data_IF_963036038269
#
_entry.id   IF_963036038269
#
_cell.length_a   1.000
_cell.length_b   1.000
_cell.length_c   1.000
_cell.angle_alpha   90.00
_cell.angle_beta   90.00
_cell.angle_gamma   90.00
#
_symmetry.space_group_name_H-M   'P 1'
#
loop_
_entity.id
_entity.type
_entity.pdbx_description
1 polymer ?
#
# COMPACT_ATOMS: atom_id res chain seq x y z
N UNK A 1 18.74 -0.92 8.26
CA UNK A 1 16.79 -1.13 8.24
C UNK A 1 16.40 -0.86 7.21
N UNK A 2 15.47 -1.22 7.18
CA UNK A 2 14.51 -1.95 5.89
C UNK A 2 12.69 -1.64 6.25
N UNK A 3 11.91 -0.62 5.45
CA UNK A 3 10.84 -0.33 5.71
C UNK A 3 10.01 -0.98 4.51
N UNK A 4 9.21 -1.91 5.31
CA UNK A 4 8.38 -3.21 4.32
C UNK A 4 7.00 -2.02 3.83
N UNK A 5 6.97 -2.28 2.73
CA UNK A 5 5.47 -1.05 2.40
C UNK A 5 4.74 -2.02 1.10
N UNK A 6 3.88 -1.46 1.16
CA UNK A 6 2.62 -2.08 0.02
C UNK A 6 2.17 -1.21 -0.31
N UNK A 7 1.25 -1.82 -2.17
CA UNK A 7 1.03 -0.68 -2.47
C UNK A 7 -0.16 -0.68 -2.80
N UNK A 8 -1.28 -0.27 -3.26
CA UNK A 8 -3.26 -0.04 -3.44
C UNK A 8 -3.49 0.84 -4.21
N UNK A 9 -3.78 0.52 -5.34
CA UNK A 9 -3.50 1.68 -6.37
C UNK A 9 -4.73 0.88 -7.56
N UNK A 10 -5.52 1.50 -7.87
CA UNK A 10 -6.50 0.86 -9.26
C UNK A 10 -6.46 1.10 -10.60
N UNK A 11 -5.06 1.92 -10.90
CA UNK A 11 -4.23 2.18 -12.03
C UNK A 11 -2.82 1.35 -11.98
N UNK A 12 -2.86 0.57 -13.16
CA UNK A 12 -1.95 -0.98 -13.49
C UNK A 12 -0.62 0.06 -13.18
N UNK A 13 -0.61 1.09 -14.37
CA UNK A 13 0.82 2.00 -14.44
C UNK A 13 1.32 2.80 -13.09
N UNK A 14 0.29 2.65 -11.95
CA UNK A 14 0.98 3.76 -11.36
C UNK A 14 1.87 2.46 -10.01
N UNK A 15 0.79 1.73 -10.21
CA UNK A 15 1.61 0.20 -9.41
C UNK A 15 2.86 -0.16 -9.91
N UNK A 16 2.86 0.05 -10.93
CA UNK A 16 3.91 -0.63 -11.94
C UNK A 16 5.47 0.25 -11.39
N UNK A 17 5.11 1.62 -11.65
CA UNK A 17 5.65 2.82 -11.48
C UNK A 17 6.49 2.85 -9.90
N UNK A 18 5.43 3.05 -8.94
CA UNK A 18 6.01 2.57 -7.64
C UNK A 18 6.57 1.31 -7.39
N UNK A 19 6.55 0.17 -7.83
CA UNK A 19 7.24 -1.18 -7.67
C UNK A 19 8.39 -0.10 -8.33
N UNK A 20 8.69 -0.13 -9.53
CA UNK A 20 9.94 0.34 -10.12
C UNK A 20 11.38 1.14 -8.79
N UNK A 21 10.06 2.14 -8.44
CA UNK A 21 10.83 2.87 -7.35
C UNK A 21 11.35 2.08 -6.10
N UNK A 22 10.17 1.26 -5.58
CA UNK A 22 10.44 0.64 -4.50
C UNK A 22 11.57 0.14 -4.85
N UNK A 23 11.84 -0.90 -6.04
CA UNK A 23 13.00 -2.09 -5.96
C UNK A 23 14.20 -1.41 -6.41
N UNK A 24 14.18 0.02 -6.63
CA UNK A 24 15.85 0.89 -6.38
C UNK A 24 15.97 1.29 -5.40
N UNK A 25 15.15 1.54 -4.55
CA UNK A 25 15.26 2.12 -3.23
C UNK A 25 15.83 1.05 -1.78
N UNK A 26 17.19 1.43 -2.11
CA UNK A 26 17.61 -0.06 -0.88
C UNK A 26 17.06 -0.23 0.65
N UNK A 27 16.52 1.04 1.07
CA UNK A 27 15.32 0.65 2.41
C UNK A 27 14.32 0.25 2.07
N UNK A 28 13.47 0.09 1.03
CA UNK A 28 12.23 -0.34 0.95
C UNK A 28 12.08 -1.52 0.31
N UNK A 29 11.13 -2.17 0.75
CA UNK A 29 10.94 -3.67 1.05
C UNK A 29 9.58 -3.90 0.12
N UNK A 30 9.00 -4.72 -1.20
CA UNK A 30 7.65 -4.49 -1.39
C UNK A 30 7.26 -5.50 -0.90
N UNK A 31 5.95 -6.01 -0.38
CA UNK A 31 5.88 -7.07 0.84
C UNK A 31 4.40 -7.22 -0.20
N UNK A 32 3.53 -6.60 -0.98
CA UNK A 32 2.67 -6.49 -1.79
C UNK A 32 2.54 -5.06 -2.67
N UNK A 33 1.51 -5.91 -3.69
CA UNK A 33 0.86 -4.69 -4.26
C UNK A 33 -0.58 -4.99 -4.48
N UNK A 34 -1.88 -4.10 -4.84
CA UNK A 34 -2.93 -4.22 -4.91
C UNK A 34 -4.06 -3.68 -5.59
N UNK A 35 -4.56 -4.19 -6.41
CA UNK A 35 -4.84 -3.34 -7.53
C UNK A 35 -6.48 -2.90 -7.20
N UNK A 36 -7.07 -3.41 -5.84
CA UNK A 36 -8.45 -3.23 -5.59
C UNK A 36 -7.99 -2.59 -3.96
N UNK A 37 -9.32 -2.14 -3.43
CA UNK A 37 -9.56 -1.82 -1.69
C UNK A 37 -10.16 -3.00 -1.49
N UNK A 38 -10.79 -3.92 -1.90
CA UNK A 38 -11.29 -5.76 -1.37
C UNK A 38 -10.10 -5.94 -1.39
N UNK A 39 -9.28 -6.77 -2.39
CA UNK A 39 -8.13 -7.22 -2.07
C UNK A 39 -7.29 -7.06 -0.93
N UNK A 40 -6.74 -5.85 -1.01
CA UNK A 40 -6.03 -4.93 0.32
C UNK A 40 -6.55 -5.31 1.95
N UNK A 41 -8.22 -5.05 1.80
CA UNK A 41 -8.33 -5.41 2.94
C UNK A 41 -8.69 -6.80 3.39
N UNK A 42 -8.46 -7.56 2.41
CA UNK A 42 -8.46 -9.20 2.77
C UNK A 42 -7.06 -9.48 3.29
N UNK A 43 -5.81 -9.05 2.73
CA UNK A 43 -4.66 -9.85 2.75
C UNK A 43 -3.72 -8.78 3.64
N UNK A 44 -4.01 -7.47 3.62
CA UNK A 44 -2.90 -6.61 4.31
C UNK A 44 -2.97 -7.29 6.23
N UNK A 45 -3.88 -7.07 6.71
CA UNK A 45 -3.84 -7.79 8.13
C UNK A 45 -2.60 -8.17 8.29
N UNK A 46 -2.56 -9.44 7.62
CA UNK A 46 -1.61 -10.34 7.79
C UNK A 46 -0.34 -10.17 7.55
N UNK A 47 0.01 -9.05 7.07
CA UNK A 47 1.58 -8.04 6.49
C UNK A 47 1.51 -7.49 7.51
N UNK A 48 3.37 -7.12 8.05
CA UNK A 48 3.86 -6.14 8.29
C UNK A 48 4.10 -5.42 7.77
N UNK A 49 3.88 -3.87 7.49
CA UNK A 49 3.65 -3.18 6.35
C UNK A 49 3.96 -1.61 7.44
N UNK A 50 4.99 -1.14 6.98
CA UNK A 50 5.53 0.28 7.76
C UNK A 50 4.95 1.53 7.01
N UNK A 51 4.86 1.05 5.67
CA UNK A 51 4.54 2.67 4.74
C UNK A 51 3.20 1.60 3.94
N UNK A 52 2.40 2.17 3.53
CA UNK A 52 1.51 2.06 2.52
C UNK A 52 1.35 3.38 1.56
N UNK A 53 1.48 2.86 0.40
CA UNK A 53 0.89 4.03 -0.63
C UNK A 53 -0.29 3.80 -1.07
N UNK A 54 -1.10 4.83 -1.32
CA UNK A 54 -2.52 4.65 -1.31
C UNK A 54 -3.25 5.43 -1.87
N UNK A 55 -4.12 5.19 -3.37
CA UNK A 55 -4.59 5.98 -4.09
C UNK A 55 -5.70 6.50 -3.24
N UNK A 56 -5.93 7.77 -2.69
CA UNK A 56 -7.22 8.34 -2.72
C UNK A 56 -8.60 8.59 -3.54
N UNK A 57 -8.04 8.22 -4.59
CA UNK A 57 -8.83 8.45 -5.53
C UNK A 57 -9.89 7.37 -5.96
N UNK A 58 -9.59 5.83 -5.27
CA UNK A 58 -10.65 4.75 -5.83
C UNK A 58 -12.07 4.99 -5.27
N UNK A 59 -12.96 4.29 -5.72
CA UNK A 59 -14.51 5.09 -6.12
C UNK A 59 -14.70 4.21 -4.78
N UNK A 60 -14.32 2.84 -4.70
CA UNK A 60 -14.61 1.88 -3.62
C UNK A 60 -14.05 1.90 -2.18
N UNK A 61 -13.35 3.07 -2.20
CA UNK A 61 -12.33 3.31 -1.06
C UNK A 61 -12.42 4.75 -0.01
N UNK A 62 -13.27 4.61 0.93
CA UNK A 62 -13.29 5.63 1.85
C UNK A 62 -11.64 5.63 2.25
N UNK A 63 -11.05 6.44 2.78
CA UNK A 63 -9.47 6.49 2.83
C UNK A 63 -9.48 6.98 4.33
N UNK A 64 -10.23 7.40 5.04
CA UNK A 64 -10.56 7.30 6.27
C UNK A 64 -10.91 5.64 6.79
N UNK A 65 -11.68 4.66 6.39
CA UNK A 65 -12.24 4.27 6.86
C UNK A 65 -11.09 2.95 6.45
N UNK A 66 -9.95 2.60 5.52
CA UNK A 66 -9.19 1.88 5.16
C UNK A 66 -7.82 2.18 5.92
N UNK A 67 -7.94 3.53 6.85
CA UNK A 67 -6.80 4.06 7.65
C UNK A 67 -6.72 3.33 8.66
N UNK A 68 -8.11 2.91 9.31
CA UNK A 68 -8.71 2.64 10.48
C UNK A 68 -8.55 1.32 10.85
N UNK A 69 -8.07 0.33 9.43
CA UNK A 69 -7.98 -1.17 8.90
C UNK A 69 -6.65 -1.24 9.25
N UNK A 70 -5.31 -0.84 8.84
CA UNK A 70 -4.03 -1.29 8.73
C UNK A 70 -4.16 -0.88 10.20
N UNK A 71 -2.87 -1.26 10.91
CA UNK A 71 -1.81 -1.25 12.05
C UNK A 71 -1.79 0.24 12.41
N UNK A 72 -1.85 0.79 13.60
CA UNK A 72 -1.23 1.68 13.74
C UNK A 72 0.08 2.31 13.45
N UNK A 73 0.75 1.69 13.43
CA UNK A 73 2.33 1.34 13.16
C UNK A 73 2.45 2.00 11.56
N UNK A 74 1.48 1.89 10.79
CA UNK A 74 1.62 1.79 9.22
C UNK A 74 1.40 3.30 8.85
N UNK A 75 2.73 4.34 8.12
CA UNK A 75 2.61 5.28 8.15
C UNK A 75 2.11 4.76 6.28
N UNK A 76 0.97 5.77 6.23
CA UNK A 76 -0.45 5.99 5.02
C UNK A 76 0.40 7.05 4.29
N UNK A 77 0.99 6.86 2.84
CA UNK A 77 1.35 8.24 1.44
C UNK A 77 0.28 7.84 0.80
N UNK A 78 -0.14 9.17 0.87
CA UNK A 78 -1.18 9.02 -0.26
C UNK A 78 -0.81 9.97 -1.71
#
# INVERSE_FOLDING_TARGET
MVLRCAIVDDEPLAIGLLESYANKTPFLQLVGKYSSAVQAMKELPGEEVDLLFLDIQMPELNGLEFSKMVDSRTRIVF
#
